data_IF_708254202153
#
_entry.id   IF_708254202153
#
_cell.length_a   1.000
_cell.length_b   1.000
_cell.length_c   1.000
_cell.angle_alpha   90.00
_cell.angle_beta   90.00
_cell.angle_gamma   90.00
#
_symmetry.space_group_name_H-M   'P 1'
#
loop_
_entity.id
_entity.type
_entity.pdbx_description
1 polymer ?
#
# COMPACT_ATOMS: atom_id res chain seq x y z
N UNK A 1 -11.25 -10.81 -19.03
CA UNK A 1 -11.49 -11.34 -17.54
C UNK A 1 -12.89 -11.68 -17.33
N UNK A 2 -13.20 -12.30 -16.77
CA UNK A 2 -14.94 -12.97 -16.33
C UNK A 2 -14.93 -12.51 -15.05
N UNK A 3 -16.14 -12.20 -14.54
CA UNK A 3 -16.42 -11.58 -13.67
C UNK A 3 -15.85 -12.47 -12.42
N UNK A 4 -16.19 -13.82 -12.41
CA UNK A 4 -16.14 -14.63 -11.12
C UNK A 4 -14.23 -14.23 -11.12
N UNK A 5 -13.10 -14.36 -12.02
CA UNK A 5 -11.89 -13.42 -11.81
C UNK A 5 -11.40 -12.12 -10.73
N UNK A 6 -12.72 -11.35 -11.43
CA UNK A 6 -12.59 -10.31 -10.67
C UNK A 6 -12.67 -9.89 -9.11
N UNK A 7 -13.73 -11.13 -9.28
CA UNK A 7 -14.46 -11.55 -7.32
C UNK A 7 -13.51 -12.13 -6.30
N UNK A 8 -12.56 -13.12 -7.67
CA UNK A 8 -11.77 -13.94 -6.85
C UNK A 8 -10.56 -12.91 -6.15
N UNK A 9 -10.01 -11.53 -7.38
CA UNK A 9 -8.94 -10.86 -7.35
C UNK A 9 -9.59 -9.87 -5.86
N UNK A 10 -10.61 -9.50 -5.97
CA UNK A 10 -11.17 -8.61 -5.13
C UNK A 10 -11.26 -9.60 -3.51
N UNK A 11 -11.45 -10.76 -3.46
CA UNK A 11 -11.05 -11.39 -2.27
C UNK A 11 -9.66 -11.52 -1.96
N UNK A 12 -8.38 -11.85 -2.62
CA UNK A 12 -7.24 -11.73 -2.34
C UNK A 12 -6.56 -10.56 -2.04
N UNK A 13 -7.43 -8.95 -2.86
CA UNK A 13 -6.92 -8.01 -2.45
C UNK A 13 -7.40 -7.73 -0.67
N UNK A 14 -8.47 -8.32 0.13
CA UNK A 14 -8.69 -7.90 0.77
C UNK A 14 -8.68 -8.71 1.91
N UNK A 15 -7.88 -10.28 1.44
CA UNK A 15 -6.95 -10.76 2.58
C UNK A 15 -5.41 -10.62 2.38
N UNK A 16 -5.15 -10.14 1.35
CA UNK A 16 -3.42 -10.29 1.50
C UNK A 16 -2.80 -9.08 1.12
N UNK A 17 -4.10 -7.75 0.82
CA UNK A 17 -3.58 -6.46 0.57
C UNK A 17 -2.72 -5.93 -0.37
N UNK A 18 -1.16 -5.50 0.02
CA UNK A 18 -0.95 -5.36 -0.87
C UNK A 18 0.42 -6.22 -1.39
N UNK A 19 0.53 -7.39 -1.06
CA UNK A 19 0.71 -8.91 -1.42
C UNK A 19 0.06 -9.78 -2.25
N UNK A 20 -1.20 -9.50 -2.10
CA UNK A 20 -1.93 -10.18 -3.28
C UNK A 20 -1.32 -10.50 -4.29
N UNK A 21 -1.48 -11.61 -4.95
CA UNK A 21 -2.19 -11.69 -6.55
C UNK A 21 -2.83 -11.85 -6.82
N UNK A 22 -2.94 -11.54 -8.35
CA UNK A 22 -4.35 -11.00 -8.92
C UNK A 22 -4.48 -11.93 -10.56
N UNK A 23 -5.22 -12.23 -11.22
CA UNK A 23 -5.40 -12.54 -12.50
C UNK A 23 -5.57 -11.35 -13.06
N UNK A 24 -4.73 -11.06 -14.63
CA UNK A 24 -5.45 -10.19 -15.03
C UNK A 24 -5.09 -10.06 -16.74
N UNK A 25 -5.85 -9.26 -17.25
CA UNK A 25 -6.30 -9.81 -19.21
C UNK A 25 -4.85 -9.89 -19.83
N UNK A 26 -4.02 -10.61 -20.29
CA UNK A 26 -3.12 -10.26 -21.51
C UNK A 26 -1.64 -10.43 -20.64
N UNK A 27 -1.52 -10.68 -19.35
CA UNK A 27 -0.73 -10.66 -18.28
C UNK A 27 -0.83 -12.19 -17.52
N UNK A 28 -1.95 -12.40 -16.93
CA UNK A 28 -2.57 -13.98 -16.29
C UNK A 28 -1.93 -13.29 -15.18
N UNK A 29 -1.37 -14.35 -14.07
CA UNK A 29 -1.51 -13.84 -12.01
C UNK A 29 -0.12 -13.28 -12.33
N UNK A 30 -0.27 -12.11 -11.61
CA UNK A 30 0.99 -11.36 -11.42
C UNK A 30 0.64 -10.89 -9.78
N UNK A 31 1.23 -10.40 -9.11
CA UNK A 31 1.55 -9.69 -7.80
C UNK A 31 1.03 -8.16 -7.93
N UNK A 32 0.01 -7.83 -7.28
CA UNK A 32 -0.77 -6.96 -7.60
C UNK A 32 0.32 -5.60 -7.64
N UNK A 33 1.04 -5.29 -6.46
CA UNK A 33 1.74 -4.18 -6.72
C UNK A 33 3.29 -4.25 -7.79
N UNK A 34 3.26 -5.31 -9.01
CA UNK A 34 4.02 -5.41 -9.87
C UNK A 34 2.84 -5.22 -11.00
N UNK A 35 1.85 -5.44 -11.10
CA UNK A 35 0.62 -4.47 -12.02
C UNK A 35 0.79 -3.43 -12.12
N UNK A 36 0.29 -2.53 -10.69
CA UNK A 36 0.66 -1.33 -10.52
C UNK A 36 2.03 -0.92 -11.27
N UNK A 37 3.04 -1.42 -10.67
CA UNK A 37 3.84 -0.38 -11.37
C UNK A 37 4.31 -0.88 -12.76
N UNK A 38 3.91 -1.61 -13.53
CA UNK A 38 4.62 -2.23 -14.90
C UNK A 38 3.47 -1.96 -15.39
N UNK A 39 2.44 -1.81 -15.04
CA UNK A 39 1.13 -1.67 -16.20
C UNK A 39 0.28 -0.09 -15.60
N UNK A 40 -0.61 -0.31 -14.50
CA UNK A 40 -1.55 0.46 -14.00
C UNK A 40 -0.85 1.70 -13.68
N UNK A 41 -0.10 2.27 -13.62
CA UNK A 41 0.75 3.60 -13.49
C UNK A 41 1.36 4.28 -14.34
N UNK A 42 2.08 3.88 -15.33
CA UNK A 42 2.06 4.32 -16.67
C UNK A 42 0.88 4.78 -17.58
N UNK A 43 -0.53 3.78 -17.50
CA UNK A 43 -1.49 4.23 -17.88
C UNK A 43 -2.43 5.45 -17.28
N UNK A 44 -1.79 5.35 -16.12
CA UNK A 44 -2.70 6.63 -14.90
C UNK A 44 -1.41 7.73 -15.07
N UNK A 45 -0.66 8.24 -15.15
CA UNK A 45 0.50 8.96 -16.06
C UNK A 45 -0.35 9.70 -17.26
N UNK A 46 -0.38 8.81 -18.19
CA UNK A 46 -1.20 9.08 -19.60
C UNK A 46 -2.16 9.81 -19.75
N UNK A 47 -3.05 9.35 -18.77
CA UNK A 47 -4.66 9.48 -18.53
C UNK A 47 -4.61 11.02 -17.80
N UNK A 48 -3.90 11.13 -16.55
CA UNK A 48 -3.95 12.54 -16.21
C UNK A 48 -3.11 13.10 -16.75
N UNK A 49 -2.33 12.97 -17.43
CA UNK A 49 -1.20 13.82 -18.85
C UNK A 49 -2.36 14.31 -19.79
N UNK A 50 -3.03 13.60 -20.42
CA UNK A 50 -4.19 14.14 -21.31
C UNK A 50 -5.15 14.96 -20.85
N UNK A 51 -5.56 14.49 -19.47
CA UNK A 51 -6.45 15.17 -18.91
C UNK A 51 -6.71 17.02 -18.36
N UNK A 52 -5.33 17.19 -18.55
CA UNK A 52 -3.93 18.30 -18.42
C UNK A 52 -4.07 18.43 -16.76
N UNK A 53 -3.57 17.53 -16.10
CA UNK A 53 -3.02 17.68 -14.51
C UNK A 53 -2.37 17.87 -14.33
N UNK A 54 -2.00 18.97 -13.09
CA UNK A 54 -0.67 19.79 -13.17
C UNK A 54 0.50 18.51 -13.08
N UNK A 55 1.78 18.59 -13.81
CA UNK A 55 2.35 17.77 -13.70
C UNK A 55 2.97 17.41 -12.17
N UNK A 56 3.37 18.38 -11.71
CA UNK A 56 4.15 18.62 -10.17
C UNK A 56 3.45 17.64 -9.08
N UNK A 57 1.70 17.69 -9.26
CA UNK A 57 0.75 17.07 -7.89
C UNK A 57 0.77 16.20 -8.95
N UNK A 58 0.58 15.48 -10.04
CA UNK A 58 0.91 13.98 -10.90
C UNK A 58 1.95 13.25 -10.12
N UNK A 59 3.09 13.81 -10.66
CA UNK A 59 4.27 12.84 -10.65
C UNK A 59 4.21 12.50 -8.65
N UNK A 60 3.93 13.96 -8.04
CA UNK A 60 4.02 13.35 -6.59
C UNK A 60 3.26 12.33 -5.83
N UNK A 61 2.20 12.27 -6.67
CA UNK A 61 0.58 11.54 -6.25
C UNK A 61 1.24 10.00 -6.92
N UNK A 62 1.34 10.06 -7.81
CA UNK A 62 1.52 8.90 -8.54
C UNK A 62 2.84 8.08 -8.23
N UNK A 63 4.08 8.98 -7.59
CA UNK A 63 5.20 8.77 -7.19
C UNK A 63 5.11 8.03 -5.38
N UNK A 64 4.11 8.17 -5.13
CA UNK A 64 3.64 8.30 -3.77
C UNK A 64 3.48 6.65 -3.88
N UNK A 65 2.50 6.07 -4.89
CA UNK A 65 2.37 4.92 -5.08
C UNK A 65 2.79 4.23 -5.36
N UNK A 66 4.43 4.17 -6.38
CA UNK A 66 5.47 3.80 -6.95
C UNK A 66 5.52 3.44 -5.68
N UNK A 67 6.74 4.21 -4.70
CA UNK A 67 7.09 4.15 -3.81
C UNK A 67 6.30 2.89 -2.66
N UNK A 68 5.46 2.87 -2.50
CA UNK A 68 4.70 2.35 -1.56
C UNK A 68 4.76 0.96 -2.41
N UNK A 69 4.16 0.59 -3.52
CA UNK A 69 4.85 -0.35 -4.27
C UNK A 69 5.92 -1.35 -4.22
N UNK A 70 6.96 0.18 -4.34
CA UNK A 70 8.11 -0.75 -3.79
C UNK A 70 9.00 -1.25 -2.76
N UNK A 71 8.40 -0.71 -1.54
CA UNK A 71 8.84 -1.34 -0.39
C UNK A 71 7.20 -2.15 0.23
N UNK A 72 6.65 -2.22 -0.51
CA UNK A 72 5.46 -2.94 -0.33
C UNK A 72 4.81 -2.47 1.25
N UNK A 73 4.68 -1.75 1.43
CA UNK A 73 4.07 -0.83 2.79
C UNK A 73 3.08 0.05 2.64
N UNK A 74 2.15 -0.36 3.15
CA UNK A 74 0.71 0.75 2.91
C UNK A 74 0.60 1.37 4.68
N UNK A 75 -0.58 1.94 4.70
CA UNK A 75 -1.26 1.96 6.08
C UNK A 75 -1.66 1.06 7.24
N UNK A 76 -2.35 -0.22 6.21
CA UNK A 76 -2.77 -1.79 6.90
C UNK A 76 -1.50 -2.32 7.52
N UNK A 77 -0.50 -2.35 6.17
CA UNK A 77 0.93 -3.54 6.40
C UNK A 77 1.91 -2.77 7.61
N UNK A 78 2.19 -1.60 7.42
CA UNK A 78 2.61 -1.09 8.66
C UNK A 78 1.93 -0.51 10.25
N UNK A 79 0.53 -0.93 10.33
CA UNK A 79 -0.20 -0.79 11.41
C UNK A 79 0.41 -2.09 11.91
N UNK A 80 -0.06 -3.35 10.87
CA UNK A 80 0.37 -4.54 11.67
C UNK A 80 1.61 -5.24 11.72
N UNK A 81 2.95 -4.40 11.04
CA UNK A 81 4.19 -4.77 11.29
C UNK A 81 4.56 -3.67 12.73
N UNK A 82 3.84 -2.70 12.83
CA UNK A 82 4.55 -2.12 14.11
C UNK A 82 3.68 -2.66 14.98
N UNK A 83 2.27 -2.93 15.19
CA UNK A 83 1.86 -3.81 16.16
C UNK A 83 2.55 -4.76 16.45
N UNK A 84 3.52 -5.91 15.50
CA UNK A 84 4.21 -7.20 15.64
C UNK A 84 5.37 -6.74 16.73
N UNK A 85 6.27 -5.89 15.99
CA UNK A 85 7.38 -5.20 16.21
C UNK A 85 7.11 -4.74 17.92
N UNK A 86 5.73 -4.31 18.76
CA UNK A 86 5.60 -3.77 20.16
C UNK A 86 5.55 -5.24 20.65
N UNK A 87 4.78 -5.87 20.53
CA UNK A 87 3.93 -7.07 20.82
C UNK A 87 5.32 -8.26 21.25
N UNK A 88 5.71 -8.56 19.49
CA UNK A 88 6.61 -9.74 19.91
C UNK A 88 8.08 -9.27 20.24
N UNK A 89 8.69 -8.09 19.90
CA UNK A 89 9.62 -8.17 20.17
C UNK A 89 10.03 -6.85 20.83
N UNK A 90 9.59 -6.24 21.21
CA UNK A 90 9.45 -5.69 23.03
C UNK A 90 8.55 -6.24 23.87
N UNK A 91 7.61 -7.16 23.39
CA UNK A 91 6.95 -7.81 24.84
C UNK A 91 6.21 -7.33 25.69
N UNK A 92 5.52 -5.77 25.02
CA UNK A 92 4.22 -5.39 25.32
C UNK A 92 3.37 -6.53 25.39
N UNK A 93 1.92 -5.73 26.06
CA UNK A 93 0.79 -6.94 26.12
C UNK A 93 -0.21 -6.54 24.88
N UNK A 94 -0.95 -7.29 24.72
CA UNK A 94 -1.88 -6.70 23.10
C UNK A 94 -2.30 -5.45 23.60
N UNK A 95 -3.27 -4.89 24.52
CA UNK A 95 -3.69 -3.86 24.75
C UNK A 95 -2.84 -2.54 24.78
N UNK A 96 -1.61 -2.74 25.47
CA UNK A 96 -0.53 -1.42 25.23
C UNK A 96 0.22 -1.36 23.95
N UNK A 97 0.38 -2.55 22.89
CA UNK A 97 0.33 -2.68 22.00
C UNK A 97 -0.37 -1.92 20.85
N UNK A 98 -0.94 -2.49 20.72
CA UNK A 98 -2.33 -1.57 20.22
C UNK A 98 -2.78 -0.13 20.31
N UNK A 99 -2.44 0.16 21.60
CA UNK A 99 -2.33 1.67 21.92
C UNK A 99 -1.08 2.23 21.12
N UNK A 100 -0.11 2.02 21.50
CA UNK A 100 1.03 2.58 21.18
C UNK A 100 1.30 2.50 19.76
N UNK A 101 0.58 1.44 19.01
CA UNK A 101 0.55 1.41 17.90
C UNK A 101 -0.59 2.78 16.89
N UNK A 102 -1.47 2.79 17.72
CA UNK A 102 -2.40 3.92 17.41
C UNK A 102 -1.92 5.32 17.70
N UNK A 103 -1.27 5.75 19.12
CA UNK A 103 -0.79 6.52 19.47
C UNK A 103 0.41 7.23 17.80
N UNK A 104 1.28 6.29 18.00
CA UNK A 104 2.55 6.70 16.93
C UNK A 104 2.22 6.58 15.16
N UNK A 105 0.89 5.95 14.86
CA UNK A 105 -0.32 5.93 13.66
C UNK A 105 -0.52 7.61 13.50
N UNK A 106 -0.93 8.32 14.65
CA UNK A 106 -1.92 9.76 14.84
C UNK A 106 -0.57 10.68 14.61
N UNK A 107 0.68 10.33 15.22
CA UNK A 107 1.56 11.24 15.16
C UNK A 107 2.58 11.53 13.96
N UNK A 108 2.59 10.11 13.03
CA UNK A 108 3.17 10.05 11.90
C UNK A 108 1.93 10.22 10.36
N UNK A 109 0.72 10.66 11.00
CA UNK A 109 -0.70 10.84 9.97
C UNK A 109 0.02 13.12 9.66
N UNK A 110 0.03 13.33 11.00
CA UNK A 110 0.34 14.78 11.15
C UNK A 110 1.64 15.22 11.03
N UNK A 111 2.26 14.55 10.49
CA UNK A 111 3.54 14.65 9.58
C UNK A 111 2.96 15.13 8.16
N UNK A 112 1.94 14.29 7.32
CA UNK A 112 1.76 14.22 6.10
C UNK A 112 2.89 13.53 5.48
N UNK A 113 3.74 12.92 5.56
CA UNK A 113 4.54 12.46 5.26
C UNK A 113 4.25 10.80 4.66
N UNK A 114 4.24 10.74 3.34
CA UNK A 114 4.42 9.02 2.72
C UNK A 114 4.43 7.85 3.65
N UNK A 115 3.57 7.24 3.89
CA UNK A 115 3.52 5.76 4.87
C UNK A 115 5.32 5.21 4.42
N UNK A 116 5.41 4.55 3.38
CA UNK A 116 6.35 4.20 3.09
C UNK A 116 7.54 4.43 3.26
N UNK A 117 7.42 5.90 4.06
CA UNK A 117 8.75 6.79 4.68
C UNK A 117 8.83 6.36 6.24
N UNK A 118 7.46 5.71 6.95
CA UNK A 118 7.88 5.88 8.19
C UNK A 118 8.45 4.67 8.86
N UNK A 119 8.86 4.48 10.12
CA UNK A 119 9.64 3.76 10.49
C UNK A 119 8.33 2.71 11.10
N UNK A 120 9.03 1.57 11.38
CA UNK A 120 8.57 0.55 11.95
C UNK A 120 9.39 0.38 13.08
N UNK A 121 8.95 0.51 14.40
CA UNK A 121 9.48 0.74 15.27
C UNK A 121 10.72 0.98 15.79
N UNK A 122 11.08 2.17 16.72
CA UNK A 122 12.64 1.59 16.72
C UNK A 122 13.08 1.08 17.83
#
# INVERSE_FOLDING_TARGET
MSFSAAEENFHAGARDGIEASVFWPGVGEVPASELVLRRLLPLAHEGLSRWGVDAGDRDRLLGIVEQRCLAQRNGASWQAETFHALYDDRGMDREQALREMTVRYRDLMHANEPVHTWPVAA
#
